data_IF_981195352366
#
_entry.id   IF_981195352366
#
_cell.length_a   1.000
_cell.length_b   1.000
_cell.length_c   1.000
_cell.angle_alpha   90.00
_cell.angle_beta   90.00
_cell.angle_gamma   90.00
#
_symmetry.space_group_name_H-M   'P 1'
#
loop_
_entity.id
_entity.type
_entity.pdbx_description
1 polymer ?
#
# COMPACT_ATOMS: atom_id res chain seq x y z
N UNK A 1 -12.99 8.76 -4.32
CA UNK A 1 -13.14 9.92 -4.41
C UNK A 1 -11.76 10.65 -3.64
N UNK A 2 -11.62 9.98 -2.49
CA UNK A 2 -10.06 10.09 -1.81
C UNK A 2 -8.83 8.85 -2.05
N UNK A 3 -9.14 8.07 -2.78
CA UNK A 3 -8.66 7.78 -3.93
C UNK A 3 -7.49 8.48 -4.82
N UNK A 4 -8.84 8.68 -5.79
CA UNK A 4 -8.92 9.10 -6.91
C UNK A 4 -7.71 11.00 -6.47
N UNK A 5 -7.95 11.53 -4.87
CA UNK A 5 -7.37 12.62 -4.74
C UNK A 5 -6.04 12.07 -4.72
N UNK A 6 -5.61 11.09 -3.77
CA UNK A 6 -3.91 10.17 -3.23
C UNK A 6 -3.19 10.14 -4.46
N UNK A 7 -4.22 9.70 -5.84
CA UNK A 7 -3.63 9.18 -7.28
C UNK A 7 -3.41 10.46 -7.81
N UNK A 8 -4.38 11.30 -7.82
CA UNK A 8 -3.82 13.09 -8.68
C UNK A 8 -2.89 13.42 -7.74
N UNK A 9 -2.45 13.32 -6.73
CA UNK A 9 -1.24 13.86 -5.95
C UNK A 9 0.59 13.27 -6.16
N UNK A 10 -0.13 12.08 -6.36
CA UNK A 10 0.91 11.44 -6.90
C UNK A 10 1.76 11.51 -8.39
N UNK A 11 0.48 11.62 -9.57
CA UNK A 11 0.55 12.36 -10.51
C UNK A 11 1.45 13.67 -10.73
N UNK A 12 0.62 14.44 -10.02
CA UNK A 12 1.39 15.73 -10.15
C UNK A 12 2.94 15.58 -9.72
N UNK A 13 2.88 15.13 -8.04
CA UNK A 13 4.09 15.41 -7.13
C UNK A 13 5.46 14.14 -7.36
N UNK A 14 5.24 13.12 -8.21
CA UNK A 14 5.64 12.03 -7.58
C UNK A 14 7.15 11.93 -9.37
N UNK A 15 7.86 11.30 -9.28
CA UNK A 15 8.35 10.93 -10.21
C UNK A 15 8.63 9.51 -10.67
N UNK A 16 9.13 9.32 -11.86
CA UNK A 16 9.59 8.03 -12.45
C UNK A 16 8.09 7.05 -12.08
N UNK A 17 8.45 5.72 -11.35
CA UNK A 17 7.97 4.33 -11.37
C UNK A 17 6.66 5.00 -10.53
N UNK A 18 6.51 5.92 -9.81
CA UNK A 18 5.89 6.36 -8.94
C UNK A 18 4.55 7.29 -9.54
N UNK A 19 4.78 7.75 -10.34
CA UNK A 19 4.02 8.63 -11.08
C UNK A 19 3.21 7.94 -12.15
N UNK A 20 3.98 6.63 -12.75
CA UNK A 20 3.08 5.35 -13.24
C UNK A 20 2.12 4.83 -12.69
N UNK A 21 2.09 4.37 -11.21
CA UNK A 21 1.43 3.99 -10.38
C UNK A 21 0.52 5.19 -10.24
N UNK A 22 0.80 5.94 -9.96
CA UNK A 22 -0.42 6.64 -10.19
C UNK A 22 -1.28 7.30 -11.00
N UNK A 23 -1.01 6.87 -12.30
CA UNK A 23 -2.22 7.22 -13.65
C UNK A 23 -2.67 5.45 -13.67
N UNK A 24 -1.95 4.40 -13.84
CA UNK A 24 -2.95 3.42 -13.24
C UNK A 24 -3.88 2.94 -12.23
N UNK A 25 -3.28 3.10 -11.35
CA UNK A 25 -4.46 3.56 -9.87
C UNK A 25 -5.73 4.71 -10.42
N UNK A 26 -5.61 5.77 -10.60
CA UNK A 26 -6.50 7.01 -11.01
C UNK A 26 -7.41 6.05 -12.22
N UNK A 27 -6.82 5.27 -13.52
CA UNK A 27 -7.26 4.57 -14.60
C UNK A 27 -8.21 3.08 -14.25
N UNK A 28 -7.67 2.92 -13.24
CA UNK A 28 -8.31 1.66 -12.56
C UNK A 28 -9.50 2.09 -11.51
N UNK A 29 -9.62 3.14 -10.88
CA UNK A 29 -10.35 3.47 -10.12
C UNK A 29 -11.51 4.01 -10.34
N UNK A 30 -11.43 4.89 -11.49
CA UNK A 30 -12.36 4.91 -12.70
C UNK A 30 -12.97 4.15 -13.32
N UNK A 31 -12.55 3.11 -14.00
CA UNK A 31 -13.35 2.30 -14.76
C UNK A 31 -13.40 0.97 -13.66
N UNK A 32 -13.37 0.57 -12.47
CA UNK A 32 -14.07 -0.20 -11.39
C UNK A 32 -15.18 1.05 -10.83
N UNK A 33 -15.20 2.09 -10.89
CA UNK A 33 -16.07 2.80 -10.54
C UNK A 33 -17.52 2.92 -11.39
N UNK A 34 -17.22 3.14 -13.01
CA UNK A 34 -17.90 2.76 -13.20
C UNK A 34 -18.82 1.76 -13.79
N UNK A 35 -17.39 0.48 -14.17
CA UNK A 35 -18.31 -0.94 -13.45
C UNK A 35 -19.58 -1.41 -12.67
N UNK A 36 -18.86 -0.83 -10.97
CA UNK A 36 -19.44 -1.62 -9.75
C UNK A 36 -20.58 -0.13 -10.17
N UNK A 37 -21.12 0.83 -10.79
CA UNK A 37 -22.11 1.21 -10.83
C UNK A 37 -22.82 1.09 -11.91
N UNK A 38 -22.57 0.82 -13.42
CA UNK A 38 -23.07 0.72 -14.29
C UNK A 38 -23.52 -0.40 -14.53
N UNK A 39 -22.41 -1.69 -14.79
CA UNK A 39 -22.41 -2.48 -15.21
C UNK A 39 -22.89 -3.29 -13.96
N UNK A 40 -22.45 -3.42 -12.95
CA UNK A 40 -23.23 -4.41 -11.79
C UNK A 40 -24.63 -3.88 -11.66
N UNK A 41 -24.87 -3.13 -12.12
CA UNK A 41 -26.40 -2.44 -11.51
C UNK A 41 -27.14 -3.35 -13.02
N UNK A 42 -26.91 -3.29 -14.13
CA UNK A 42 -27.20 -3.98 -15.34
C UNK A 42 -27.08 -5.23 -15.23
N UNK A 43 -26.55 -5.92 -14.87
CA UNK A 43 -26.17 -7.57 -14.41
C UNK A 43 -27.22 -7.80 -13.65
N UNK A 44 -26.68 -7.15 -12.40
CA UNK A 44 -27.62 -7.24 -11.03
C UNK A 44 -29.42 -7.19 -11.81
N UNK A 45 -30.19 -6.11 -12.53
CA UNK A 45 -31.42 -6.16 -12.51
C UNK A 45 -31.70 -6.93 -13.89
N UNK A 46 -30.53 -7.84 -14.93
CA UNK A 46 -30.91 -8.37 -15.79
C UNK A 46 -31.39 -10.16 -15.01
N UNK A 47 -30.32 -10.25 -14.19
CA UNK A 47 -30.35 -11.53 -13.37
C UNK A 47 -31.41 -12.00 -12.46
N UNK A 48 -31.85 -10.51 -11.96
CA UNK A 48 -33.28 -10.62 -11.19
C UNK A 48 -34.37 -10.76 -11.80
N UNK A 49 -34.42 -10.30 -13.34
CA UNK A 49 -35.25 -10.36 -14.25
C UNK A 49 -35.63 -11.76 -14.69
N UNK A 50 -34.07 -12.78 -15.00
CA UNK A 50 -34.15 -13.92 -15.42
C UNK A 50 -35.48 -15.01 -14.25
N UNK A 51 -36.14 -15.87 -15.21
CA UNK A 51 -37.09 -16.57 -14.82
C UNK A 51 -36.64 -17.67 -13.55
N UNK A 52 -35.30 -17.96 -13.80
CA UNK A 52 -34.48 -19.08 -12.71
C UNK A 52 -34.57 -18.34 -11.82
N UNK A 53 -34.30 -17.36 -11.44
CA UNK A 53 -33.33 -16.33 -10.18
C UNK A 53 -34.77 -16.13 -9.76
N UNK A 54 -35.91 -15.76 -10.31
CA UNK A 54 -37.59 -15.16 -9.73
C UNK A 54 -37.96 -16.51 -9.26
N UNK A 55 -37.77 -17.96 -9.10
CA UNK A 55 -38.63 -18.98 -8.97
C UNK A 55 -37.41 -19.87 -8.07
N UNK A 56 -35.91 -19.60 -7.87
CA UNK A 56 -35.02 -20.14 -6.97
C UNK A 56 -34.44 -18.73 -6.38
N UNK A 57 -34.77 -17.98 -5.62
CA UNK A 57 -34.68 -16.99 -4.84
C UNK A 57 -33.58 -17.44 -3.59
N UNK A 58 -33.47 -18.94 -2.98
CA UNK A 58 -32.79 -19.60 -1.90
C UNK A 58 -31.23 -19.46 -2.87
N UNK A 59 -30.86 -20.12 -3.68
CA UNK A 59 -29.94 -20.25 -4.49
C UNK A 59 -29.05 -19.37 -4.49
N UNK A 60 -29.85 -17.80 -5.01
CA UNK A 60 -29.13 -16.76 -5.41
C UNK A 60 -28.56 -16.26 -4.13
N UNK A 61 -28.77 -16.48 -3.04
CA UNK A 61 -28.75 -15.49 -2.05
C UNK A 61 -29.42 -14.40 -1.85
N UNK A 62 -30.53 -14.05 -2.47
CA UNK A 62 -31.63 -12.83 -2.52
C UNK A 62 -32.30 -12.58 -1.32
N UNK A 63 -32.76 -14.03 -0.96
CA UNK A 63 -33.67 -14.06 0.11
C UNK A 63 -32.86 -14.90 1.41
N UNK A 64 -32.12 -15.16 1.37
CA UNK A 64 -31.38 -15.46 2.69
C UNK A 64 -29.88 -14.44 2.89
N UNK A 65 -30.26 -14.02 4.43
CA UNK A 65 -28.53 -13.62 4.75
C UNK A 65 -27.94 -14.83 5.07
N UNK A 66 -26.70 -14.43 4.26
CA UNK A 66 -25.61 -15.67 4.50
C UNK A 66 -25.30 -15.87 5.34
N UNK A 67 -25.01 -17.33 5.40
CA UNK A 67 -24.36 -18.16 7.21
C UNK A 67 -23.24 -17.14 7.95
N UNK A 68 -22.42 -16.23 7.53
CA UNK A 68 -21.48 -15.45 7.68
C UNK A 68 -22.29 -14.09 8.67
N UNK A 69 -23.36 -13.50 7.93
CA UNK A 69 -23.92 -12.34 8.55
C UNK A 69 -25.02 -12.49 9.43
N UNK A 70 -25.47 -13.79 9.77
CA UNK A 70 -26.99 -14.02 10.14
C UNK A 70 -25.41 -14.58 11.68
N UNK A 71 -24.23 -15.53 11.65
CA UNK A 71 -23.50 -15.72 12.75
C UNK A 71 -23.24 -14.45 13.12
N UNK A 72 -22.98 -13.50 12.61
CA UNK A 72 -22.01 -12.60 13.14
C UNK A 72 -23.29 -11.26 14.27
N UNK A 73 -24.27 -11.25 13.07
CA UNK A 73 -25.72 -11.04 13.84
C UNK A 73 -25.91 -11.38 15.48
N UNK A 74 -26.24 -12.55 15.08
CA UNK A 74 -26.01 -13.58 16.17
C UNK A 74 -25.43 -13.41 17.56
N UNK A 75 -23.83 -12.79 17.12
CA UNK A 75 -22.57 -12.88 17.97
C UNK A 75 -22.73 -11.44 18.77
N UNK A 76 -22.75 -10.55 18.49
CA UNK A 76 -22.99 -9.19 18.17
C UNK A 76 -21.57 -8.65 18.84
N UNK A 77 -19.92 -8.87 18.28
CA UNK A 77 -19.01 -8.86 18.60
C UNK A 77 -18.60 -7.47 19.37
N UNK A 78 -18.87 -7.46 21.43
CA UNK A 78 -18.79 -6.47 21.33
C UNK A 78 -17.34 -5.47 21.46
N UNK A 79 -16.84 -5.15 20.08
CA UNK A 79 -15.12 -4.56 20.39
C UNK A 79 -15.09 -3.67 20.98
N UNK A 80 -16.11 -2.69 21.10
CA UNK A 80 -15.77 -1.23 22.16
C UNK A 80 -15.55 -1.46 23.62
N UNK A 81 -16.44 -2.31 23.72
CA UNK A 81 -16.49 -2.81 25.53
C UNK A 81 -15.14 -3.21 25.81
N UNK A 82 -14.04 -3.83 25.00
CA UNK A 82 -12.56 -4.30 25.07
C UNK A 82 -11.84 -3.22 24.63
N UNK A 83 -12.38 -1.74 24.31
CA UNK A 83 -11.67 -0.78 23.71
C UNK A 83 -10.00 -0.29 24.14
N UNK A 84 -9.94 -1.01 25.68
CA UNK A 84 -8.72 -0.66 26.16
C UNK A 84 -7.61 -1.44 26.31
N UNK A 85 -8.05 -3.41 25.54
CA UNK A 85 -7.11 -4.09 25.29
C UNK A 85 -6.79 -3.56 23.96
N UNK A 86 -7.30 -3.36 23.40
CA UNK A 86 -7.02 -3.25 21.35
C UNK A 86 -6.39 -1.89 21.18
N UNK A 87 -6.46 -1.13 22.12
CA UNK A 87 -5.64 0.23 22.61
C UNK A 87 -4.36 -0.09 22.93
N UNK A 88 -4.23 -0.87 24.12
CA UNK A 88 -3.02 -1.11 24.57
C UNK A 88 -2.15 -2.13 23.69
N UNK A 89 -3.38 -3.26 23.16
CA UNK A 89 -2.13 -3.89 21.53
C UNK A 89 -1.55 -3.09 20.57
N UNK A 90 -2.28 -2.22 20.14
CA UNK A 90 -2.26 -1.19 19.18
C UNK A 90 -0.49 -0.73 19.42
N UNK A 91 -1.06 0.31 20.81
CA UNK A 91 0.08 1.14 21.17
C UNK A 91 1.58 0.38 21.54
N UNK A 92 1.60 -0.72 22.17
CA UNK A 92 2.34 -1.80 21.95
C UNK A 92 3.22 -2.37 20.76
N UNK A 93 1.93 -2.26 19.23
CA UNK A 93 2.76 -2.21 18.25
C UNK A 93 3.37 -1.25 17.69
N UNK A 94 2.74 -0.04 18.23
CA UNK A 94 3.69 1.35 17.40
C UNK A 94 4.89 1.82 18.48
N UNK A 95 4.93 0.98 19.72
CA UNK A 95 6.40 1.17 20.27
C UNK A 95 7.42 0.13 19.86
N UNK A 96 6.79 -1.00 19.54
CA UNK A 96 7.42 -1.81 18.78
C UNK A 96 8.02 -1.58 17.42
N UNK A 97 7.39 -1.25 16.52
CA UNK A 97 7.91 -0.17 15.13
C UNK A 97 8.72 1.02 15.52
N UNK A 98 7.92 1.85 16.47
CA UNK A 98 8.93 3.23 16.32
C UNK A 98 10.34 2.42 17.15
N UNK A 99 10.80 1.08 18.21
CA UNK A 99 12.11 0.71 18.71
C UNK A 99 12.66 0.16 17.09
N UNK A 100 12.09 -0.53 16.26
CA UNK A 100 12.59 -1.01 15.06
C UNK A 100 13.54 0.33 14.45
N UNK A 101 12.73 1.21 14.03
CA UNK A 101 13.01 2.06 13.27
C UNK A 101 14.61 2.75 14.16
N UNK A 102 14.11 3.17 15.26
CA UNK A 102 15.36 3.86 16.08
C UNK A 102 16.42 2.99 16.69
N UNK A 103 16.28 1.65 16.76
CA UNK A 103 17.44 0.82 17.11
C UNK A 103 18.13 0.03 15.92
N UNK A 104 17.41 0.04 14.86
CA UNK A 104 18.03 -0.16 13.67
C UNK A 104 18.35 0.41 12.11
N UNK A 105 17.60 1.53 12.36
CA UNK A 105 17.72 2.52 11.72
C UNK A 105 16.54 2.35 10.01
N UNK A 106 16.48 3.17 9.13
CA UNK A 106 15.65 2.77 7.80
C UNK A 106 16.53 2.51 6.70
N UNK A 107 17.03 1.61 5.94
CA UNK A 107 17.64 1.07 4.87
C UNK A 107 16.85 2.05 3.71
N UNK A 108 17.35 2.93 3.50
CA UNK A 108 16.69 3.93 2.13
C UNK A 108 17.17 3.52 0.76
N UNK A 109 16.29 3.24 -0.09
CA UNK A 109 16.60 3.09 -1.35
C UNK A 109 17.58 3.71 -2.22
N UNK A 110 18.49 3.40 -3.12
CA UNK A 110 19.27 3.65 -4.14
C UNK A 110 19.03 5.41 -4.67
N UNK A 111 17.81 5.41 -4.49
CA UNK A 111 16.87 6.73 -5.58
C UNK A 111 17.20 7.77 -4.28
N UNK A 112 16.84 7.69 -3.34
CA UNK A 112 17.22 8.60 -1.83
C UNK A 112 18.35 8.74 -1.62
N UNK A 113 19.26 7.94 -1.78
CA UNK A 113 20.88 7.77 -1.20
C UNK A 113 21.78 7.88 -1.88
N UNK A 114 21.42 8.04 -3.67
CA UNK A 114 22.59 7.49 -4.29
C UNK A 114 22.92 6.41 -4.68
N UNK A 115 23.43 5.91 -5.89
CA UNK A 115 23.76 4.37 -6.30
C UNK A 115 23.55 4.35 -7.68
N UNK A 116 23.68 3.33 -8.19
CA UNK A 116 24.10 2.91 -9.51
C UNK A 116 22.56 1.88 -9.81
N UNK A 117 21.90 1.66 -10.87
CA UNK A 117 21.11 0.90 -11.23
C UNK A 117 21.41 0.30 -12.55
N UNK A 118 21.60 -1.10 -12.58
CA UNK A 118 21.66 -1.67 -14.05
C UNK A 118 20.99 -3.01 -14.04
N UNK A 119 21.15 -3.46 -15.48
CA UNK A 119 20.16 -3.58 -16.07
C UNK A 119 20.84 -4.28 -17.07
N UNK A 120 20.24 -5.83 -16.88
CA UNK A 120 21.18 -6.79 -17.72
C UNK A 120 19.90 -7.97 -18.16
N UNK A 121 20.85 -8.00 -19.54
CA UNK A 121 20.08 -9.27 -20.24
C UNK A 121 21.04 -10.55 -20.47
N UNK A 122 20.16 -11.66 -20.34
CA UNK A 122 20.72 -12.95 -20.36
C UNK A 122 20.40 -14.11 -20.96
N UNK A 123 21.25 -15.00 -21.91
CA UNK A 123 20.88 -15.54 -23.05
C UNK A 123 20.13 -16.41 -22.77
N UNK A 124 19.36 -17.13 -21.31
CA UNK A 124 18.51 -17.86 -20.88
C UNK A 124 17.74 -17.09 -19.82
N UNK A 125 16.60 -17.09 -19.39
CA UNK A 125 15.43 -16.34 -18.71
C UNK A 125 16.21 -17.20 -17.54
N UNK A 126 16.56 -15.73 -16.33
CA UNK A 126 16.85 -16.21 -14.78
C UNK A 126 15.77 -15.62 -13.94
N UNK A 127 15.12 -16.70 -13.23
CA UNK A 127 14.24 -15.87 -12.22
C UNK A 127 14.49 -14.87 -11.07
N UNK A 128 13.76 -13.77 -10.59
CA UNK A 128 14.06 -13.10 -9.82
C UNK A 128 15.29 -13.70 -8.23
N UNK A 129 14.79 -15.01 -7.80
CA UNK A 129 15.12 -15.19 -6.71
C UNK A 129 16.74 -16.04 -6.91
N UNK A 130 16.75 -16.44 -8.37
CA UNK A 130 17.86 -17.06 -8.37
C UNK A 130 19.29 -15.81 -8.96
N UNK A 131 19.14 -15.17 -9.32
CA UNK A 131 19.31 -13.72 -9.37
C UNK A 131 19.58 -13.01 -8.43
N UNK A 132 18.81 -12.77 -7.37
CA UNK A 132 19.03 -12.30 -6.21
C UNK A 132 20.11 -12.84 -5.25
N UNK A 133 20.12 -14.22 -5.46
CA UNK A 133 20.95 -15.23 -4.84
C UNK A 133 22.56 -15.06 -5.00
N UNK A 134 22.64 -14.88 -6.88
CA UNK A 134 23.74 -14.69 -7.25
C UNK A 134 24.51 -13.72 -7.30
N UNK A 135 23.37 -12.42 -7.16
CA UNK A 135 23.95 -11.08 -6.79
C UNK A 135 23.98 -10.88 -5.37
N UNK A 136 23.94 -11.54 -4.43
CA UNK A 136 23.99 -11.45 -2.94
C UNK A 136 25.47 -12.53 -2.28
N UNK A 137 25.57 -13.67 -3.48
CA UNK A 137 26.92 -14.65 -3.20
C UNK A 137 27.99 -14.07 -4.25
N UNK A 138 28.04 -12.80 -4.35
CA UNK A 138 28.78 -11.73 -5.45
C UNK A 138 29.08 -10.63 -4.59
N UNK A 139 28.43 -10.77 -3.24
CA UNK A 139 29.05 -9.52 -2.48
C UNK A 139 27.95 -8.51 -2.08
N UNK A 140 26.94 -8.64 -2.61
CA UNK A 140 25.93 -7.53 -2.53
C UNK A 140 24.73 -7.85 -2.16
N UNK A 141 25.08 -8.43 -1.14
CA UNK A 141 23.17 -9.36 0.00
C UNK A 141 21.69 -8.09 -0.10
N UNK A 142 22.46 -6.57 -0.65
CA UNK A 142 21.47 -5.57 0.08
C UNK A 142 21.15 -5.25 -1.24
N UNK A 143 21.41 -5.71 -2.59
CA UNK A 143 20.95 -4.92 -3.79
C UNK A 143 19.69 -6.00 -3.78
N UNK A 144 18.93 -4.73 -4.62
CA UNK A 144 17.50 -5.05 -5.05
C UNK A 144 17.31 -5.57 -6.25
N UNK A 145 17.11 -6.81 -6.59
CA UNK A 145 17.05 -7.40 -7.62
C UNK A 145 15.55 -7.57 -8.43
N UNK A 146 15.28 -7.59 -9.29
CA UNK A 146 13.80 -7.30 -10.01
C UNK A 146 13.94 -7.48 -11.59
N UNK A 147 13.07 -8.43 -11.62
CA UNK A 147 12.68 -8.74 -13.51
C UNK A 147 12.24 -7.70 -13.99
N UNK A 148 12.73 -7.46 -15.13
CA UNK A 148 12.19 -5.85 -15.84
C UNK A 148 12.25 -7.14 -17.48
N UNK A 149 10.98 -7.15 -18.06
CA UNK A 149 10.47 -7.61 -19.37
C UNK A 149 10.28 -9.01 -19.44
N UNK A 150 10.99 -9.57 -20.59
CA UNK A 150 11.05 -11.12 -20.79
C UNK A 150 11.74 -11.62 -19.98
N UNK A 151 13.22 -11.18 -20.17
CA UNK A 151 14.55 -12.07 -19.75
C UNK A 151 15.14 -10.82 -19.33
N UNK A 152 15.12 -9.89 -18.65
CA UNK A 152 16.28 -8.73 -18.16
C UNK A 152 15.92 -8.56 -16.80
N UNK A 153 17.12 -8.36 -16.26
CA UNK A 153 16.90 -8.18 -14.25
C UNK A 153 17.79 -7.08 -14.51
N UNK A 154 16.85 -6.07 -13.40
CA UNK A 154 17.36 -4.72 -13.13
C UNK A 154 17.68 -5.11 -11.50
N UNK A 155 19.14 -5.13 -11.60
CA UNK A 155 19.71 -4.80 -9.90
C UNK A 155 20.30 -3.19 -9.66
N UNK A 156 19.96 -2.91 -8.66
CA UNK A 156 19.96 -1.33 -7.96
C UNK A 156 20.65 -1.95 -6.86
N UNK A 157 21.43 -0.33 -6.48
CA UNK A 157 22.93 -1.15 -5.22
C UNK A 157 23.06 0.08 -5.36
N UNK A 158 23.70 0.11 -4.02
CA UNK A 158 24.71 1.90 -3.84
C UNK A 158 25.41 2.18 -4.69
N UNK A 159 26.55 2.93 -4.29
CA UNK A 159 27.71 2.97 -4.74
C UNK A 159 28.26 1.68 -5.31
N UNK A 160 28.30 1.66 -6.70
CA UNK A 160 29.18 0.34 -7.16
C UNK A 160 30.30 1.03 -8.09
N UNK A 161 31.59 0.24 -8.36
CA UNK A 161 32.17 1.09 -9.05
C UNK A 161 32.24 -0.28 -10.35
N UNK A 162 33.09 0.33 -11.17
CA UNK A 162 32.70 -0.76 -12.50
C UNK A 162 33.42 -1.69 -12.45
N UNK A 163 34.75 -2.51 -11.43
CA UNK A 163 35.04 -3.06 -11.37
C UNK A 163 33.87 -4.43 -10.67
N UNK A 164 33.19 -3.64 -9.90
CA UNK A 164 31.62 -4.41 -9.21
C UNK A 164 30.53 -4.71 -9.84
N UNK A 165 30.32 -3.99 -10.83
CA UNK A 165 29.25 -3.85 -11.66
C UNK A 165 29.93 -5.28 -12.60
N UNK A 166 30.99 -5.60 -13.33
CA UNK A 166 31.29 -6.54 -14.10
C UNK A 166 31.22 -7.86 -13.18
N UNK A 167 31.47 -7.55 -11.69
CA UNK A 167 31.48 -9.05 -10.84
C UNK A 167 29.93 -9.20 -10.51
N UNK A 168 28.94 -8.82 -10.96
CA UNK A 168 27.85 -8.92 -11.04
C UNK A 168 27.17 -9.44 -11.85
N UNK A 169 27.83 -8.68 -13.25
CA UNK A 169 27.55 -9.52 -14.68
C UNK A 169 27.98 -10.30 -14.50
N UNK A 170 29.13 -10.87 -14.37
CA UNK A 170 29.94 -12.61 -13.77
C UNK A 170 28.64 -13.42 -13.51
N UNK A 171 28.65 -13.04 -11.95
CA UNK A 171 27.59 -13.72 -11.56
C UNK A 171 26.34 -14.09 -11.97
N UNK A 172 25.61 -12.92 -12.97
CA UNK A 172 24.51 -13.51 -13.32
C UNK A 172 24.77 -13.80 -14.93
N UNK A 173 25.72 -13.91 -15.20
CA UNK A 173 26.22 -14.67 -16.73
C UNK A 173 26.35 -16.02 -16.15
N UNK A 174 27.29 -16.60 -15.12
CA UNK A 174 27.20 -17.96 -14.71
C UNK A 174 25.50 -19.05 -14.50
N UNK A 175 24.54 -18.06 -13.75
CA UNK A 175 23.38 -18.72 -14.15
C UNK A 175 22.42 -18.54 -15.19
N UNK A 176 22.44 -17.27 -16.26
CA UNK A 176 21.96 -17.18 -17.13
C UNK A 176 22.54 -17.42 -18.78
N UNK A 177 23.22 -18.39 -18.62
CA UNK A 177 23.17 -19.20 -19.67
C UNK A 177 24.88 -19.23 -20.27
N UNK A 178 25.65 -18.31 -19.48
CA UNK A 178 27.36 -17.92 -19.60
C UNK A 178 27.03 -16.50 -20.40
N UNK A 179 26.19 -15.81 -20.33
CA UNK A 179 26.62 -14.49 -21.40
C UNK A 179 25.46 -13.54 -20.30
N UNK A 180 26.06 -12.04 -20.05
CA UNK A 180 24.80 -11.48 -19.66
C UNK A 180 25.53 -10.19 -20.36
N UNK A 181 24.33 -9.36 -20.80
CA UNK A 181 24.51 -8.13 -21.30
C UNK A 181 24.40 -6.92 -21.01
N UNK A 182 25.00 -5.87 -20.87
CA UNK A 182 24.62 -4.46 -19.54
C UNK A 182 23.71 -3.62 -20.89
N UNK A 183 21.66 -3.58 -20.79
CA UNK A 183 21.31 -3.00 -21.70
C UNK A 183 21.12 -1.42 -20.98
N UNK A 184 21.40 -1.31 -19.95
CA UNK A 184 21.20 -0.14 -19.27
C UNK A 184 21.91 0.16 -18.11
N UNK A 185 22.47 1.27 -17.79
CA UNK A 185 23.42 1.71 -16.71
C UNK A 185 23.30 3.52 -16.39
N UNK A 186 22.66 3.34 -15.41
CA UNK A 186 22.18 4.67 -14.77
C UNK A 186 22.80 4.99 -13.18
N UNK A 187 23.82 5.85 -13.26
CA UNK A 187 23.96 6.50 -11.77
C UNK A 187 23.51 7.42 -11.62
N UNK A 188 22.94 8.16 -9.87
CA UNK A 188 22.53 8.16 -9.54
C UNK A 188 22.94 9.13 -8.24
N UNK A 189 23.52 10.24 -8.80
CA UNK A 189 24.87 11.30 -7.85
C UNK A 189 23.59 11.40 -6.25
N UNK A 190 24.38 11.52 -5.53
CA UNK A 190 23.81 12.05 -4.42
C UNK A 190 22.89 12.95 -4.09
N UNK A 191 23.52 14.04 -4.66
CA UNK A 191 22.32 15.32 -4.63
C UNK A 191 21.07 15.16 -5.32
N UNK A 192 20.90 14.46 -6.69
CA UNK A 192 19.66 13.95 -7.29
C UNK A 192 18.81 13.05 -6.28
N UNK A 193 19.47 12.60 -5.76
CA UNK A 193 18.83 11.47 -4.13
C UNK A 193 18.11 12.48 -3.35
N UNK A 194 19.17 13.46 -2.81
CA UNK A 194 18.64 14.26 -1.58
C UNK A 194 17.03 14.81 -2.29
N UNK A 195 17.25 15.85 -3.88
CA UNK A 195 16.23 16.55 -4.07
C UNK A 195 14.92 15.65 -4.52
N UNK A 196 15.25 13.88 -4.86
CA UNK A 196 14.16 13.22 -4.99
C UNK A 196 13.47 13.02 -3.40
N UNK A 197 14.31 12.61 -2.49
CA UNK A 197 13.54 12.12 -1.43
C UNK A 197 13.19 13.62 -0.63
N UNK A 198 13.72 14.30 -1.02
CA UNK A 198 12.61 16.01 -0.65
C UNK A 198 11.31 16.07 -1.09
N UNK A 199 11.74 15.76 -2.63
CA UNK A 199 10.14 15.68 -3.41
C UNK A 199 9.24 14.71 -2.70
N UNK A 200 9.61 13.50 -2.86
CA UNK A 200 8.88 12.65 -1.90
C UNK A 200 8.10 12.81 -0.84
N UNK A 201 9.29 13.49 0.27
CA UNK A 201 8.44 13.60 1.68
C UNK A 201 7.28 14.56 1.79
N UNK A 202 7.95 15.84 0.89
CA UNK A 202 6.58 17.00 0.25
C UNK A 202 5.36 15.95 -0.56
N UNK A 203 5.75 15.56 -1.04
CA UNK A 203 4.55 15.03 -1.69
C UNK A 203 3.57 14.24 -0.66
N UNK A 204 4.33 13.92 0.42
CA UNK A 204 3.37 12.55 1.15
C UNK A 204 2.81 13.74 1.95
N UNK A 205 3.33 14.96 2.58
CA UNK A 205 3.05 15.77 3.53
C UNK A 205 1.66 16.34 2.86
N UNK A 206 1.83 17.02 1.50
CA UNK A 206 0.57 17.30 0.98
C UNK A 206 -0.39 16.41 0.80
N UNK A 207 -0.15 14.79 0.83
CA UNK A 207 -1.09 14.14 0.56
C UNK A 207 -1.91 14.07 1.96
N UNK A 208 -1.22 14.12 2.66
CA UNK A 208 -1.52 14.05 4.36
C UNK A 208 -2.43 15.06 4.61
N UNK A 209 -1.95 16.05 4.05
CA UNK A 209 -2.82 17.90 4.82
C UNK A 209 -4.38 18.21 3.43
N UNK A 210 -4.36 17.22 1.74
CA UNK A 210 -5.49 17.38 1.40
C UNK A 210 -6.30 16.11 2.07
N UNK A 211 -5.67 14.89 2.47
CA UNK A 211 -6.77 14.50 3.10
C UNK A 211 -7.24 14.98 4.26
N UNK A 212 -6.45 15.46 5.19
CA UNK A 212 -7.29 16.01 6.55
C UNK A 212 -8.47 17.04 6.18
N UNK A 213 -7.79 18.04 5.27
CA UNK A 213 -8.90 19.07 4.69
C UNK A 213 -10.16 18.35 4.34
N UNK A 214 -10.32 17.78 3.54
CA UNK A 214 -11.12 16.61 2.75
C UNK A 214 -12.00 15.69 4.16
N UNK A 215 -11.84 15.28 5.02
CA UNK A 215 -12.10 15.01 6.17
C UNK A 215 -12.57 15.91 6.72
N UNK A 216 -11.83 17.20 7.22
CA UNK A 216 -12.59 18.21 8.00
C UNK A 216 -13.77 19.09 7.36
N UNK A 217 -14.23 18.55 5.75
CA UNK A 217 -15.04 19.63 5.56
C UNK A 217 -16.06 18.61 5.26
N UNK A 218 -16.03 17.35 5.26
CA UNK A 218 -16.86 15.92 4.87
C UNK A 218 -17.34 15.80 6.63
N UNK A 219 -16.49 15.85 7.61
CA UNK A 219 -16.88 15.56 8.98
C UNK A 219 -16.78 16.35 10.09
N UNK A 220 -16.85 16.06 11.59
CA UNK A 220 -16.79 16.80 12.40
C UNK A 220 -14.91 16.65 12.76
N UNK A 221 -14.44 18.01 12.72
CA UNK A 221 -12.93 17.98 13.09
C UNK A 221 -12.24 16.52 14.21
N UNK A 222 -13.11 16.26 15.42
CA UNK A 222 -12.90 14.84 16.02
C UNK A 222 -12.92 13.63 15.18
N UNK A 223 -13.62 14.07 14.68
CA UNK A 223 -13.35 12.71 13.21
C UNK A 223 -12.37 12.47 12.28
N UNK A 224 -12.31 13.26 11.99
CA UNK A 224 -10.81 14.27 10.74
C UNK A 224 -9.87 13.69 11.97
N UNK A 225 -9.89 14.37 13.36
CA UNK A 225 -8.33 14.01 14.15
C UNK A 225 -7.72 12.44 14.26
N UNK A 226 -8.92 11.56 14.43
CA UNK A 226 -9.09 10.39 14.79
C UNK A 226 -8.20 9.70 13.69
N UNK A 227 -9.60 10.00 12.62
CA UNK A 227 -8.44 9.29 11.17
C UNK A 227 -7.10 9.43 11.05
N UNK A 228 -6.66 10.58 11.30
CA UNK A 228 -5.66 10.93 10.83
C UNK A 228 -4.46 9.98 12.14
N UNK A 229 -4.84 9.84 13.34
CA UNK A 229 -4.30 9.83 14.29
C UNK A 229 -4.13 7.73 13.57
N UNK A 230 -5.00 7.04 13.14
CA UNK A 230 -5.23 5.98 12.74
C UNK A 230 -4.20 5.39 11.75
N UNK A 231 -4.58 6.67 10.79
CA UNK A 231 -3.47 6.67 9.46
C UNK A 231 -1.90 6.70 9.79
N UNK A 232 -1.41 7.49 10.72
CA UNK A 232 -0.17 7.72 11.08
C UNK A 232 0.04 6.76 11.52
N UNK A 233 -1.00 5.86 12.87
CA UNK A 233 -0.24 4.26 13.05
C UNK A 233 -0.22 3.32 11.86
N UNK A 234 -1.02 3.34 11.52
CA UNK A 234 -1.36 1.80 9.95
C UNK A 234 0.59 2.90 9.22
N UNK A 235 1.20 3.77 9.01
CA UNK A 235 2.00 3.82 8.38
C UNK A 235 3.11 3.64 8.63
N UNK A 236 3.33 3.97 10.53
CA UNK A 236 4.53 3.71 11.48
C UNK A 236 4.30 2.03 11.42
N UNK A 237 3.57 1.91 11.75
CA UNK A 237 3.72 -0.10 11.71
C UNK A 237 4.25 -0.59 10.30
N UNK A 238 3.65 -0.46 9.07
CA UNK A 238 4.10 -0.49 7.73
C UNK A 238 5.64 -0.08 7.88
N UNK A 239 6.25 1.15 8.40
CA UNK A 239 7.78 1.28 8.21
C UNK A 239 8.58 0.91 9.00
N UNK A 240 8.13 0.40 10.06
CA UNK A 240 8.87 0.24 11.84
C UNK A 240 8.54 -1.41 11.19
N UNK A 241 8.19 -2.03 10.60
CA UNK A 241 8.22 -3.46 10.34
C UNK A 241 9.36 -3.60 9.27
N UNK A 242 9.34 -2.42 8.06
CA UNK A 242 10.55 -2.81 7.38
C UNK A 242 11.83 -2.26 7.99
N UNK A 243 11.74 -1.73 8.85
CA UNK A 243 13.22 -1.35 9.56
C UNK A 243 13.07 -2.66 10.49
N UNK A 244 12.29 -3.62 11.27
CA UNK A 244 12.93 -4.87 11.87
C UNK A 244 13.14 -5.84 10.84
N UNK A 245 12.43 -5.81 9.46
CA UNK A 245 13.19 -6.62 8.58
C UNK A 245 14.56 -6.35 7.85
N UNK A 246 15.30 -4.86 8.08
CA UNK A 246 15.93 -4.73 7.03
C UNK A 246 15.74 -4.32 5.37
N UNK A 247 14.71 -4.65 5.18
CA UNK A 247 13.87 -4.53 4.33
C UNK A 247 14.52 -2.72 3.63
N UNK A 248 14.76 -2.45 2.31
CA UNK A 248 14.90 -1.32 1.71
C UNK A 248 13.72 -0.28 1.27
N UNK A 249 13.43 1.15 1.88
CA UNK A 249 12.79 1.85 1.24
C UNK A 249 12.87 2.55 0.29
N UNK A 250 12.42 2.30 -1.16
CA UNK A 250 12.26 2.75 -1.99
C UNK A 250 11.23 2.94 -2.00
N UNK A 251 11.19 3.85 -4.06
CA UNK A 251 9.87 4.35 -4.44
C UNK A 251 9.20 3.44 -4.43
N UNK A 252 8.76 2.02 -4.76
CA UNK A 252 7.90 0.57 -4.74
C UNK A 252 7.68 0.92 -3.22
N UNK A 253 8.06 0.60 -2.32
CA UNK A 253 7.72 1.18 -1.03
C UNK A 253 6.87 1.93 -0.89
N UNK A 254 6.91 3.52 -1.28
CA UNK A 254 6.33 4.89 -1.08
C UNK A 254 4.99 4.61 -1.63
N UNK A 255 4.65 4.03 -2.99
CA UNK A 255 3.87 3.28 -3.74
C UNK A 255 3.35 2.69 -3.01
N UNK A 256 3.38 1.48 -2.56
CA UNK A 256 2.67 0.79 -1.20
C UNK A 256 2.61 1.36 -0.16
N UNK A 257 3.10 1.93 0.08
CA UNK A 257 2.29 2.91 1.54
C UNK A 257 1.61 3.46 1.30
N UNK A 258 1.09 4.13 0.24
CA UNK A 258 0.60 5.34 -0.37
C UNK A 258 -0.81 4.29 -0.84
N UNK A 259 -1.04 3.02 -1.22
CA UNK A 259 -1.94 2.36 -1.24
C UNK A 259 -2.58 1.85 0.13
N UNK A 260 -1.73 1.57 1.18
CA UNK A 260 -1.78 1.22 2.41
C UNK A 260 -2.88 2.16 3.26
N UNK A 261 -2.43 3.92 2.67
CA UNK A 261 -3.07 4.83 3.51
C UNK A 261 -4.42 4.94 2.54
N UNK A 262 -4.21 4.29 1.38
CA UNK A 262 -5.74 4.91 0.46
C UNK A 262 -6.73 3.88 0.71
N UNK A 263 -6.48 2.52 1.16
CA UNK A 263 -7.86 1.40 2.07
C UNK A 263 -8.02 1.88 3.40
N UNK A 264 -6.80 2.15 3.89
CA UNK A 264 -6.85 2.55 5.87
C UNK A 264 -8.17 4.19 5.82
N UNK A 265 -8.28 5.06 5.20
CA UNK A 265 -8.61 5.96 5.36
C UNK A 265 -10.19 6.12 4.31
N UNK A 266 -9.86 5.30 3.42
CA UNK A 266 -11.70 4.35 2.58
C UNK A 266 -12.32 3.61 3.96
N UNK A 267 -11.77 2.69 4.40
CA UNK A 267 -12.39 1.94 5.92
C UNK A 267 -12.56 2.92 6.97
N UNK A 268 -12.22 3.97 7.14
CA UNK A 268 -12.56 4.57 8.42
C UNK A 268 -13.52 5.67 7.75
N UNK A 269 -13.54 6.23 6.65
CA UNK A 269 -14.58 6.97 6.28
C UNK A 269 -15.56 6.27 6.46
N UNK A 270 -15.92 5.04 5.61
CA UNK A 270 -17.18 4.19 5.66
C UNK A 270 -17.66 3.63 6.99
N UNK A 271 -17.06 3.67 7.52
CA UNK A 271 -17.41 3.55 9.54
C UNK A 271 -17.93 4.88 10.06
N UNK A 272 -17.02 5.79 9.75
CA UNK A 272 -17.36 7.11 10.27
C UNK A 272 -18.86 7.47 9.47
N UNK A 273 -18.99 7.48 8.48
CA UNK A 273 -20.71 7.53 7.56
C UNK A 273 -21.61 6.56 8.42
N UNK A 274 -21.29 5.69 8.42
CA UNK A 274 -22.10 4.19 9.33
C UNK A 274 -22.43 4.95 10.98
N UNK A 275 -21.76 5.62 11.47
CA UNK A 275 -22.11 5.96 12.21
C UNK A 275 -22.67 7.59 12.46
N UNK A 276 -22.46 7.96 11.62
CA UNK A 276 -23.08 9.43 11.07
C UNK A 276 -24.69 9.10 10.82
N UNK A 277 -24.56 8.05 10.29
CA UNK A 277 -26.32 7.83 9.23
C UNK A 277 -27.11 6.92 10.80
N UNK A 278 -26.39 6.40 11.73
CA UNK A 278 -26.78 5.89 12.77
C UNK A 278 -27.62 6.72 13.92
N UNK A 279 -26.48 7.94 14.46
CA UNK A 279 -26.89 9.29 15.00
C UNK A 279 -27.92 10.42 14.14
N UNK A 280 -28.13 10.13 12.57
CA UNK A 280 -29.13 10.74 12.04
C UNK A 280 -30.63 9.81 12.33
N UNK A 281 -30.53 8.48 12.70
CA UNK A 281 -31.82 7.90 12.64
C UNK A 281 -32.22 7.98 13.64
N UNK A 282 -31.62 8.16 15.06
CA UNK A 282 -31.67 8.08 16.57
C UNK A 282 -30.71 9.50 17.01
N UNK A 283 -31.04 10.25 17.34
CA UNK A 283 -29.99 11.49 18.07
C UNK A 283 -30.04 10.67 19.50
N UNK A 284 -30.09 10.08 19.96
CA UNK A 284 -29.65 9.64 21.32
C UNK A 284 -30.07 7.92 21.02
N UNK A 285 -28.93 7.49 20.19
CA UNK A 285 -28.64 6.21 20.09
C UNK A 285 -28.10 4.95 21.54
N UNK A 286 -29.27 4.98 22.17
CA UNK A 286 -28.90 3.49 23.09
C UNK A 286 -27.74 2.81 22.52
N UNK A 287 -26.49 2.84 22.76
CA UNK A 287 -25.62 1.99 22.30
C UNK A 287 -25.51 1.19 23.39
N UNK A 288 -25.74 -0.29 22.51
CA UNK A 288 -25.64 -1.53 23.72
C UNK A 288 -24.79 -1.78 24.54
N UNK A 289 -23.41 -0.66 24.27
CA UNK A 289 -22.21 -0.59 25.11
C UNK A 289 -22.06 0.73 26.03
N UNK A 290 -23.12 1.59 26.38
CA UNK A 290 -22.77 2.60 27.50
C UNK A 290 -22.73 1.54 28.44
N UNK A 291 -21.79 1.80 29.77
CA UNK A 291 -22.59 1.38 31.13
C UNK A 291 -23.52 2.43 31.48
N UNK A 292 -24.26 1.82 32.00
CA UNK A 292 -24.89 2.84 32.52
C UNK A 292 -24.62 3.33 33.61
N UNK A 293 -24.85 4.63 33.58
CA UNK A 293 -24.12 5.66 34.41
C UNK A 293 -25.17 5.41 36.29
N UNK A 294 -24.12 5.35 37.18
CA UNK A 294 -24.48 4.56 38.18
C UNK A 294 -25.38 5.22 38.94
#
# INVERSE_FOLDING_TARGET
MTTLLAAGLLFTFATGPVKGFGVTLSIGVLVSMVSAFVVTRVLAETAVRRGFVRRRPRLTGLATTGRLRTLLARREPQIVRHRRRWLGASSLLVVVAVAGIALRGLDLGVEFTGGRLVEYSTSKQVDADTARKAVADAGFPRAVVQESGSDDITVRTGELSDAEQEKIKEALAEKGGGQATVERDERIGPSLGDELRQKALVALGIAVAAQLIYLTVRFRWTFASAAVAAMVHDVLLVVGLFAWLGKTVDSVFLAAVLTVIGYSVNDTVVVFDRIREARRRDPAPTWPEQPTPP
#
